data_IF_651330905261
#
_entry.id   IF_651330905261
#
_cell.length_a   1.000
_cell.length_b   1.000
_cell.length_c   1.000
_cell.angle_alpha   90.00
_cell.angle_beta   90.00
_cell.angle_gamma   90.00
#
_symmetry.space_group_name_H-M   'P 1'
#
loop_
_entity.id
_entity.type
_entity.pdbx_description
1 polymer ?
#
# COMPACT_ATOMS: atom_id res chain seq x y z
N UNK A 1 -19.66 -14.76 -3.51
CA UNK A 1 -18.21 -14.53 -4.39
C UNK A 1 -17.53 -13.15 -2.96
N UNK A 2 -16.32 -13.47 -1.94
CA UNK A 2 -16.35 -12.64 -1.15
C UNK A 2 -14.89 -12.38 -1.64
N UNK A 3 -14.45 -11.48 -1.85
CA UNK A 3 -13.32 -11.24 -2.43
C UNK A 3 -12.60 -10.84 -3.33
N UNK A 4 -13.13 -9.57 -4.13
CA UNK A 4 -11.83 -8.59 -5.05
C UNK A 4 -11.17 -8.02 -4.61
N UNK A 5 -10.64 -7.48 -5.51
CA UNK A 5 -9.60 -6.05 -5.05
C UNK A 5 -10.37 -5.22 -5.52
N UNK A 6 -10.70 -3.83 -5.21
CA UNK A 6 -11.68 -2.79 -5.48
C UNK A 6 -10.77 -1.74 -5.34
N UNK A 7 -11.14 -0.68 -6.40
CA UNK A 7 -10.47 0.53 -6.19
C UNK A 7 -11.28 1.61 -6.96
N UNK A 8 -10.85 2.85 -6.50
CA UNK A 8 -11.41 4.16 -6.84
C UNK A 8 -10.49 5.05 -7.22
N UNK A 9 -10.91 6.20 -8.54
CA UNK A 9 -9.92 7.34 -8.80
C UNK A 9 -9.96 8.16 -7.82
N UNK A 10 -8.77 9.53 -7.65
CA UNK A 10 -8.69 10.13 -6.84
C UNK A 10 -9.76 11.16 -7.32
N UNK A 11 -10.26 11.54 -8.79
CA UNK A 11 -11.61 12.83 -8.90
C UNK A 11 -12.99 11.76 -8.92
N UNK A 12 -13.05 10.74 -7.88
CA UNK A 12 -14.47 10.07 -7.75
C UNK A 12 -15.25 10.91 -7.66
N UNK A 13 -16.79 11.18 -8.70
CA UNK A 13 -17.26 11.88 -7.91
C UNK A 13 -18.89 11.29 -8.38
N UNK A 14 -19.10 9.81 -8.21
CA UNK A 14 -20.06 9.09 -7.93
C UNK A 14 -19.95 7.59 -8.78
N UNK A 15 -20.49 6.63 -8.74
CA UNK A 15 -20.53 5.68 -8.96
C UNK A 15 -20.06 3.64 -8.96
N UNK A 16 -20.42 2.93 -9.33
CA UNK A 16 -19.31 1.63 -8.88
C UNK A 16 -17.87 1.64 -8.61
N UNK A 17 -17.46 0.76 -7.14
CA UNK A 17 -15.73 0.40 -6.97
C UNK A 17 -15.46 -0.21 -8.79
N UNK A 18 -14.86 -0.05 -9.23
CA UNK A 18 -13.77 -1.07 -10.32
C UNK A 18 -13.28 -2.28 -9.76
N UNK A 19 -13.09 -3.22 -10.47
CA UNK A 19 -12.49 -4.21 -10.15
C UNK A 19 -11.36 -4.27 -10.66
N UNK A 20 -10.31 -4.54 -9.82
CA UNK A 20 -9.15 -4.41 -10.31
C UNK A 20 -8.66 -5.56 -10.02
N UNK A 21 -8.50 -6.19 -11.21
CA UNK A 21 -8.08 -7.78 -12.17
C UNK A 21 -6.56 -8.08 -11.76
N UNK A 22 -5.82 -8.78 -11.32
CA UNK A 22 -4.61 -9.70 -11.68
C UNK A 22 -4.53 -10.46 -11.05
N UNK A 23 -3.20 -11.09 -11.18
CA UNK A 23 -2.54 -12.89 -10.80
C UNK A 23 -1.93 -12.33 -9.54
N UNK A 24 -1.74 -13.50 -8.55
CA UNK A 24 -0.40 -13.25 -7.78
C UNK A 24 0.64 -13.27 -8.38
N UNK A 25 1.95 -12.37 -7.44
CA UNK A 25 2.97 -11.76 -7.70
C UNK A 25 3.42 -10.97 -8.86
N UNK A 26 1.64 -10.66 -9.51
CA UNK A 26 1.83 -9.30 -10.42
C UNK A 26 1.94 -7.90 -9.51
N UNK A 27 2.92 -7.05 -10.22
CA UNK A 27 3.09 -6.02 -9.75
C UNK A 27 2.17 -4.91 -10.21
N UNK A 28 1.76 -3.95 -9.58
CA UNK A 28 0.89 -3.00 -10.45
C UNK A 28 1.59 -1.08 -9.64
N UNK A 29 1.52 -0.57 -10.67
CA UNK A 29 1.95 1.05 -10.58
C UNK A 29 0.60 1.45 -10.15
N UNK A 30 0.76 2.26 -9.04
CA UNK A 30 -0.42 2.62 -8.27
C UNK A 30 -0.44 4.69 -8.83
N UNK A 31 0.85 4.43 -8.74
CA UNK A 31 0.49 5.80 -8.66
C UNK A 31 2.54 6.30 -9.25
N UNK A 32 2.79 7.10 -10.55
CA UNK A 32 4.31 8.17 -10.53
C UNK A 32 4.07 8.98 -11.09
N UNK A 33 4.91 10.18 -10.16
CA UNK A 33 4.91 11.49 -11.37
C UNK A 33 6.17 12.07 -11.72
N UNK A 34 6.41 13.22 -11.90
CA UNK A 34 7.42 14.05 -12.79
C UNK A 34 8.68 14.05 -11.93
N UNK A 35 8.25 14.46 -10.62
CA UNK A 35 9.64 14.27 -9.36
C UNK A 35 10.06 13.07 -9.13
N UNK A 36 9.75 11.71 -10.29
CA UNK A 36 10.04 10.18 -10.33
C UNK A 36 9.98 9.17 -8.86
N UNK A 37 8.73 10.31 -8.48
CA UNK A 37 8.20 9.38 -7.23
C UNK A 37 7.36 8.08 -8.09
N UNK A 38 7.38 7.06 -7.44
CA UNK A 38 6.47 5.74 -8.22
C UNK A 38 6.32 4.60 -7.07
N UNK A 39 5.01 4.62 -6.97
CA UNK A 39 4.40 3.57 -5.91
C UNK A 39 3.77 2.46 -6.49
N UNK A 40 4.13 1.50 -6.12
CA UNK A 40 4.00 0.10 -6.56
C UNK A 40 2.74 -0.80 -5.53
N UNK A 41 2.35 -1.57 -6.04
CA UNK A 41 1.30 -3.18 -5.47
C UNK A 41 1.80 -4.26 -5.44
N UNK A 42 2.14 -5.10 -4.95
CA UNK A 42 2.30 -6.28 -5.36
C UNK A 42 0.85 -7.28 -4.86
N UNK A 43 0.36 -7.90 -5.72
CA UNK A 43 -0.58 -9.09 -5.69
C UNK A 43 0.35 -10.08 -5.12
N UNK A 44 -0.52 -11.21 -4.19
CA UNK A 44 -0.78 -12.57 -3.62
C UNK A 44 -1.73 -12.99 -3.63
N UNK A 45 -1.86 -14.91 -3.85
CA UNK A 45 -2.99 -15.78 -3.79
C UNK A 45 -3.17 -15.27 -2.13
N UNK A 46 -5.09 -15.80 -1.86
CA UNK A 46 -5.20 -15.43 -0.88
C UNK A 46 -6.94 -15.65 -0.69
N UNK A 47 -7.31 -15.43 0.34
CA UNK A 47 -9.06 -15.61 -0.18
C UNK A 47 -9.22 -17.10 0.02
N UNK A 48 -10.52 -17.80 0.25
CA UNK A 48 -11.17 -19.16 -0.44
C UNK A 48 -10.70 -19.78 -1.39
N UNK A 49 -9.56 -20.89 -1.41
CA UNK A 49 -9.43 -21.57 -2.05
C UNK A 49 -8.26 -20.55 -2.93
N UNK A 50 -7.27 -20.24 -2.32
CA UNK A 50 -6.29 -19.24 -2.98
C UNK A 50 -6.47 -18.36 -4.21
N UNK A 51 -8.03 -18.37 -4.52
CA UNK A 51 -8.41 -17.97 -5.58
C UNK A 51 -8.47 -16.05 -5.93
N UNK A 52 -8.82 -15.71 -4.29
CA UNK A 52 -8.83 -14.38 -4.20
C UNK A 52 -6.81 -13.96 -4.33
N UNK A 53 -7.34 -12.73 -5.26
CA UNK A 53 -5.74 -11.66 -5.06
C UNK A 53 -6.13 -10.73 -3.97
N UNK A 54 -5.23 -10.25 -3.14
CA UNK A 54 -5.06 -9.48 -1.92
C UNK A 54 -3.77 -8.65 -2.57
N UNK A 55 -4.10 -7.57 -2.09
CA UNK A 55 -2.39 -6.44 -1.89
C UNK A 55 -1.83 -7.02 -0.48
N UNK A 56 -0.46 -7.57 -0.97
CA UNK A 56 0.32 -7.58 0.40
C UNK A 56 1.91 -7.14 0.76
N UNK A 57 2.43 -5.99 -0.79
CA UNK A 57 3.01 -5.21 -0.36
C UNK A 57 3.10 -3.91 -0.87
N UNK A 58 3.25 -2.40 -0.89
CA UNK A 58 3.36 -1.62 -1.12
C UNK A 58 4.70 -1.23 -1.28
N UNK A 59 5.70 -0.91 -2.30
CA UNK A 59 6.60 -0.06 -2.56
C UNK A 59 6.51 1.52 -2.92
N UNK A 60 7.29 2.53 -2.16
CA UNK A 60 7.08 3.71 -3.07
C UNK A 60 8.92 3.65 -2.79
N UNK A 61 9.33 4.42 -4.26
CA UNK A 61 10.62 4.52 -4.50
C UNK A 61 10.73 5.95 -5.20
N UNK A 62 11.73 6.88 -4.90
CA UNK A 62 12.36 8.33 -4.92
C UNK A 62 13.62 8.19 -5.27
N UNK A 63 14.48 8.58 -6.45
CA UNK A 63 15.78 8.76 -6.30
C UNK A 63 16.77 8.14 -5.06
N UNK A 64 16.10 6.67 -5.26
CA UNK A 64 17.45 5.68 -4.44
C UNK A 64 16.89 5.51 -3.30
N UNK A 65 15.30 6.60 -2.69
CA UNK A 65 15.14 6.46 -1.40
C UNK A 65 13.86 5.09 -1.58
N UNK A 66 13.84 4.33 -0.73
CA UNK A 66 12.99 2.90 -1.22
C UNK A 66 12.16 3.06 0.35
N UNK A 67 10.78 3.14 0.26
CA UNK A 67 9.77 2.53 1.35
C UNK A 67 8.96 1.44 1.06
N UNK A 68 9.11 0.46 1.70
CA UNK A 68 8.18 -0.44 1.71
C UNK A 68 6.87 -1.16 2.86
N UNK A 69 6.21 -1.19 2.62
CA UNK A 69 5.05 -1.82 3.96
C UNK A 69 4.46 -3.41 3.07
N UNK A 70 4.43 -4.15 4.08
CA UNK A 70 4.47 -5.58 3.69
C UNK A 70 3.79 -5.82 4.79
N UNK A 71 2.93 -7.15 4.30
CA UNK A 71 2.35 -8.01 5.61
C UNK A 71 2.72 -9.12 5.07
N UNK A 72 3.34 -10.01 5.57
CA UNK A 72 3.74 -11.37 5.76
C UNK A 72 3.52 -12.23 7.10
N UNK A 73 3.43 -13.50 6.72
CA UNK A 73 2.92 -14.45 7.85
C UNK A 73 4.76 -14.70 8.57
N UNK A 74 4.63 -14.48 9.80
CA UNK A 74 6.13 -14.82 10.59
C UNK A 74 5.28 -15.92 11.92
N UNK A 75 6.03 -17.28 11.19
CA UNK A 75 5.70 -18.51 12.18
C UNK A 75 3.74 -18.64 12.77
N UNK A 76 3.17 -18.20 13.25
CA UNK A 76 1.91 -18.52 13.98
C UNK A 76 0.94 -17.17 13.36
N UNK A 77 1.67 -15.90 12.95
CA UNK A 77 1.42 -14.74 12.99
C UNK A 77 1.66 -13.88 11.80
N UNK A 78 0.66 -12.60 11.57
CA UNK A 78 0.39 -12.18 10.30
C UNK A 78 0.95 -10.71 10.86
N UNK A 79 2.24 -10.07 10.32
CA UNK A 79 2.77 -9.00 10.48
C UNK A 79 2.65 -7.98 9.52
N UNK A 80 2.50 -7.07 9.77
CA UNK A 80 2.85 -5.41 9.19
C UNK A 80 4.80 -4.86 9.12
N UNK A 81 5.02 -5.26 8.21
CA UNK A 81 6.76 -4.72 7.88
C UNK A 81 7.08 -3.45 7.06
N UNK A 82 7.17 -2.60 8.02
CA UNK A 82 7.43 -0.80 7.47
C UNK A 82 8.56 -0.98 7.60
N UNK A 83 9.23 -0.60 6.58
CA UNK A 83 11.00 -0.34 6.25
C UNK A 83 10.87 1.21 5.25
N UNK A 84 11.95 1.71 5.49
CA UNK A 84 12.53 3.00 5.16
C UNK A 84 13.91 2.48 4.57
N UNK A 85 14.89 2.60 3.65
CA UNK A 85 15.85 2.38 2.81
C UNK A 85 16.29 3.72 2.44
N UNK A 86 17.13 4.49 2.55
CA UNK A 86 17.99 5.52 2.20
C UNK A 86 19.24 5.13 1.77
N UNK A 87 20.28 6.11 1.30
CA UNK A 87 21.65 6.01 1.15
C UNK A 87 22.05 6.35 2.81
N UNK A 88 21.75 7.26 3.45
CA UNK A 88 22.39 8.00 4.47
C UNK A 88 21.60 7.39 5.83
N UNK A 89 20.58 6.47 5.75
CA UNK A 89 19.87 5.87 7.11
C UNK A 89 20.47 4.34 6.86
N UNK A 90 20.99 3.86 5.63
CA UNK A 90 20.77 1.66 5.41
C UNK A 90 19.41 1.51 5.33
N UNK A 91 18.98 0.59 5.48
CA UNK A 91 17.65 0.00 6.16
C UNK A 91 17.38 -0.14 7.10
N UNK A 92 16.07 0.31 7.61
CA UNK A 92 15.31 0.57 8.87
C UNK A 92 14.29 0.42 8.98
N UNK A 93 13.63 -0.81 10.07
CA UNK A 93 12.71 -1.11 10.40
C UNK A 93 11.94 0.29 11.05
N UNK A 94 10.76 0.84 10.85
CA UNK A 94 10.25 2.10 11.42
C UNK A 94 9.21 1.63 12.26
N UNK A 95 9.00 0.18 12.67
CA UNK A 95 8.12 0.22 13.69
C UNK A 95 6.57 1.09 13.99
N UNK A 96 7.01 1.93 15.57
CA UNK A 96 5.82 2.56 15.22
C UNK A 96 5.79 4.31 15.38
N UNK A 97 7.71 3.86 14.83
CA UNK A 97 8.32 5.57 14.87
C UNK A 97 8.08 6.42 13.61
N UNK A 98 8.49 7.29 13.87
CA UNK A 98 7.86 8.57 12.58
C UNK A 98 9.73 8.51 12.11
N UNK A 99 10.29 8.44 11.24
CA UNK A 99 11.87 7.98 10.19
C UNK A 99 11.44 8.75 9.14
N UNK A 100 12.08 10.25 9.01
CA UNK A 100 12.53 10.67 7.82
C UNK A 100 13.59 10.12 6.91
N UNK A 101 12.86 9.15 5.77
CA UNK A 101 13.70 8.62 5.25
C UNK A 101 14.36 9.60 3.99
N UNK A 102 14.24 10.68 4.13
CA UNK A 102 14.90 12.25 3.08
C UNK A 102 14.27 12.12 1.94
N UNK A 103 14.59 12.85 1.06
CA UNK A 103 13.98 13.15 -0.73
C UNK A 103 12.83 13.82 -0.03
N UNK A 104 12.25 14.39 0.66
CA UNK A 104 10.79 14.51 1.26
C UNK A 104 9.84 13.84 1.82
N UNK A 105 10.23 12.21 1.49
CA UNK A 105 9.69 11.68 2.46
C UNK A 105 9.63 10.60 4.17
N UNK A 106 8.42 10.87 4.85
CA UNK A 106 8.13 10.78 5.85
C UNK A 106 7.26 9.27 6.16
N UNK A 107 7.63 8.41 6.68
CA UNK A 107 7.12 6.97 7.09
C UNK A 107 6.99 7.27 8.60
N UNK A 108 5.46 6.50 9.32
CA UNK A 108 5.79 6.65 10.12
C UNK A 108 4.75 4.83 10.10
N UNK A 109 4.97 4.03 11.18
CA UNK A 109 4.01 3.11 11.28
C UNK A 109 3.24 3.25 12.57
N UNK A 110 1.92 2.96 12.36
CA UNK A 110 0.77 3.32 13.58
C UNK A 110 0.44 1.87 14.21
N UNK A 111 0.82 1.78 15.66
CA UNK A 111 0.04 0.89 16.45
C UNK A 111 -0.93 1.08 17.17
N UNK A 112 -1.57 -0.50 17.28
CA UNK A 112 -2.97 -0.94 17.43
C UNK A 112 -3.07 -2.40 18.27
N UNK A 113 -2.24 -3.23 17.90
CA UNK A 113 -1.95 -4.42 18.34
C UNK A 113 -0.30 -4.47 19.26
N UNK A 114 -0.59 -4.86 20.26
CA UNK A 114 0.58 -5.48 21.07
C UNK A 114 1.83 -5.00 20.74
N UNK A 115 1.89 -3.75 20.64
CA UNK A 115 3.03 -2.55 20.08
C UNK A 115 3.45 -2.53 18.66
N UNK A 116 2.92 -3.80 18.04
CA UNK A 116 3.11 -3.73 16.65
C UNK A 116 2.34 -2.58 15.82
N UNK A 117 2.78 -1.99 14.52
CA UNK A 117 2.17 -1.48 13.27
C UNK A 117 0.92 -2.36 12.68
N UNK A 118 -0.21 -1.91 13.08
CA UNK A 118 -1.40 -2.72 11.80
C UNK A 118 -1.01 -1.55 10.50
N UNK A 119 -0.98 -0.51 10.73
CA UNK A 119 -1.16 0.41 9.33
C UNK A 119 0.35 1.12 9.46
N UNK A 120 0.34 1.71 8.40
CA UNK A 120 1.49 2.74 8.17
C UNK A 120 1.27 4.19 7.10
N UNK A 121 1.75 5.28 7.43
CA UNK A 121 1.64 6.57 6.62
C UNK A 121 2.78 6.37 5.65
N UNK A 122 3.15 6.68 4.72
CA UNK A 122 4.04 7.72 3.82
C UNK A 122 3.57 8.72 3.43
N UNK A 123 4.32 10.08 3.87
CA UNK A 123 3.80 11.42 3.42
C UNK A 123 5.40 11.52 2.79
N UNK A 124 5.03 12.60 1.39
CA UNK A 124 4.90 13.19 0.44
C UNK A 124 4.87 14.56 0.13
N UNK A 125 5.46 15.82 0.09
CA UNK A 125 4.81 17.04 -0.19
C UNK A 125 3.39 17.53 -0.89
N UNK A 126 2.82 16.28 -1.50
CA UNK A 126 1.50 16.36 -2.27
C UNK A 126 0.77 15.17 -1.96
N UNK A 127 1.53 13.89 -1.81
CA UNK A 127 0.40 12.50 -1.28
C UNK A 127 0.84 12.22 0.13
N UNK A 128 -0.15 11.86 0.87
CA UNK A 128 -0.41 10.97 1.56
C UNK A 128 -0.80 9.67 1.31
N UNK A 129 0.35 8.11 1.43
CA UNK A 129 -0.33 6.87 1.37
C UNK A 129 -0.52 6.62 2.44
N UNK A 130 -1.46 5.94 3.12
CA UNK A 130 -1.98 5.74 4.06
C UNK A 130 -2.21 3.88 3.73
N UNK A 131 -1.87 3.10 4.87
CA UNK A 131 -1.97 1.78 4.75
C UNK A 131 -2.85 1.06 5.57
N UNK A 132 -3.85 0.48 5.50
CA UNK A 132 -3.75 -0.81 6.81
C UNK A 132 -3.87 -2.26 6.31
N UNK A 133 -3.56 -2.63 7.84
CA UNK A 133 -3.64 -4.45 7.67
C UNK A 133 -5.08 -4.78 7.93
N UNK A 134 -5.36 -5.16 7.05
CA UNK A 134 -6.83 -6.11 7.68
C UNK A 134 -6.70 -7.78 8.18
N UNK A 135 -7.77 -7.52 9.13
CA UNK A 135 -7.74 -9.01 9.13
C UNK A 135 -8.65 -10.04 8.51
N UNK A 136 -9.32 -11.05 8.27
CA UNK A 136 -9.35 -11.95 7.64
C UNK A 136 -11.31 -11.79 7.73
N UNK A 137 -11.70 -11.62 6.57
CA UNK A 137 -13.27 -11.83 6.61
C UNK A 137 -13.43 -12.77 6.69
N UNK A 138 -14.70 -12.83 7.82
CA UNK A 138 -15.91 -14.21 8.27
C UNK A 138 -15.42 -15.68 8.49
N UNK A 139 -15.95 -16.72 9.54
CA UNK A 139 -15.37 -18.08 9.95
C UNK A 139 -15.65 -18.91 9.29
N UNK A 140 -16.06 -18.96 7.93
CA UNK A 140 -15.89 -20.13 7.07
C UNK A 140 -14.35 -20.36 5.92
N UNK A 141 -13.95 -18.89 5.94
CA UNK A 141 -12.17 -18.47 5.74
C UNK A 141 -11.16 -19.17 6.45
N UNK A 142 -11.87 -19.48 7.70
CA UNK A 142 -10.56 -19.57 9.07
C UNK A 142 -9.27 -20.75 8.78
N UNK A 143 -10.25 -21.39 8.57
CA UNK A 143 -9.39 -22.62 8.05
C UNK A 143 -7.87 -23.44 7.05
N UNK A 144 -8.31 -22.07 5.83
CA UNK A 144 -7.25 -22.32 4.38
C UNK A 144 -5.58 -21.10 5.63
N UNK A 145 -4.98 -21.78 5.59
CA UNK A 145 -3.58 -21.49 5.64
C UNK A 145 -2.59 -20.01 4.96
N UNK A 146 -3.79 -19.98 3.73
CA UNK A 146 -3.60 -19.23 2.89
C UNK A 146 -4.29 -17.89 2.67
N UNK A 147 -5.37 -17.74 3.67
CA UNK A 147 -6.21 -16.74 3.54
C UNK A 147 -5.58 -15.69 3.62
N UNK A 148 -4.96 -15.42 4.81
CA UNK A 148 -4.12 -14.35 4.84
C UNK A 148 -4.86 -13.15 5.43
N UNK A 149 -3.97 -11.87 5.78
CA UNK A 149 -4.08 -10.81 6.38
C UNK A 149 -3.56 -9.64 4.92
N UNK A 150 -4.22 -8.79 4.29
CA UNK A 150 -4.19 -7.47 3.30
C UNK A 150 -4.00 -6.51 3.72
N UNK A 151 -3.44 -5.67 2.74
CA UNK A 151 -3.38 -4.75 2.75
C UNK A 151 -4.87 -3.52 2.02
N UNK A 152 -5.08 -2.94 2.83
CA UNK A 152 -6.06 -1.66 2.10
C UNK A 152 -5.08 -0.82 1.92
N UNK A 153 -5.07 0.26 1.25
CA UNK A 153 -4.55 1.21 0.60
C UNK A 153 -5.14 2.08 0.03
N UNK A 154 -4.99 3.60 0.55
CA UNK A 154 -5.64 4.94 0.43
C UNK A 154 -4.22 6.00 -0.05
N UNK A 155 -4.53 6.47 -1.26
CA UNK A 155 -3.49 7.49 -1.81
C UNK A 155 -4.54 8.57 -1.77
N UNK A 156 -4.07 9.91 -0.27
CA UNK A 156 -4.59 11.15 -0.59
C UNK A 156 -3.95 11.96 -1.30
N UNK A 157 -4.38 12.85 -2.04
CA UNK A 157 -3.71 13.96 -2.40
C UNK A 157 -3.63 15.21 -1.23
N UNK A 158 -3.02 15.94 -0.93
CA UNK A 158 -3.06 17.30 -0.11
C UNK A 158 -2.26 18.42 -0.92
N UNK A 159 -1.25 18.46 -1.75
CA UNK A 159 -1.68 19.37 -3.25
C UNK A 159 -1.49 18.84 -4.46
N UNK A 160 -1.38 19.84 -5.33
CA UNK A 160 -1.59 19.38 -6.81
C UNK A 160 -0.15 18.45 -7.05
N UNK A 161 -0.16 17.13 -7.43
CA UNK A 161 0.79 16.19 -7.73
C UNK A 161 1.89 16.96 -8.78
N UNK A 162 3.29 16.67 -9.14
CA UNK A 162 3.75 17.49 -10.01
C UNK A 162 3.49 16.22 -11.19
N UNK A 163 3.17 16.73 -12.40
CA UNK A 163 2.65 16.62 -14.05
C UNK A 163 4.46 16.19 -14.80
N UNK A 164 4.10 15.12 -15.57
CA UNK A 164 3.10 14.20 -15.19
C UNK A 164 2.96 13.43 -14.63
N UNK A 165 1.65 13.09 -14.36
CA UNK A 165 1.59 11.93 -13.10
C UNK A 165 0.63 10.69 -13.77
N UNK A 166 0.99 9.41 -13.23
CA UNK A 166 0.67 8.15 -14.38
C UNK A 166 0.56 7.48 -13.43
N UNK A 167 -0.20 6.17 -13.48
CA UNK A 167 -0.68 4.76 -12.61
C UNK A 167 -1.83 4.79 -13.38
N UNK A 168 -2.32 3.34 -12.14
CA UNK A 168 -3.52 3.78 -12.25
C UNK A 168 -4.55 4.49 -11.50
N UNK A 169 -4.38 5.06 -10.58
CA UNK A 169 -4.49 6.47 -9.57
C UNK A 169 -4.01 8.01 -10.35
N UNK A 170 -2.93 7.68 -10.71
CA UNK A 170 -2.72 9.17 -11.87
C UNK A 170 -3.64 9.30 -12.96
N UNK A 171 -3.83 8.06 -13.76
CA UNK A 171 -4.89 8.40 -14.61
C UNK A 171 -5.91 8.80 -14.32
N UNK A 172 -6.66 8.71 -13.34
CA UNK A 172 -7.90 9.65 -12.62
C UNK A 172 -7.60 10.41 -12.64
N UNK A 173 -6.61 11.61 -12.11
CA UNK A 173 -6.38 12.52 -11.80
C UNK A 173 -6.01 13.71 -13.03
N UNK A 174 -7.48 14.26 -12.27
CA UNK A 174 -7.97 15.60 -13.40
C UNK A 174 -7.72 17.04 -12.78
N UNK A 175 -6.49 17.58 -13.01
CA UNK A 175 -6.52 18.73 -12.39
C UNK A 175 -7.52 19.55 -12.08
N UNK A 176 -7.32 20.65 -11.74
CA UNK A 176 -8.34 21.53 -11.37
C UNK A 176 -8.31 22.22 -12.49
N UNK A 177 -9.04 23.34 -13.54
CA UNK A 177 -8.41 24.13 -14.19
C UNK A 177 -8.50 25.10 -13.35
#
# INVERSE_FOLDING_TARGET
MVGGLWWIGFNYQGGAWNRLSGKPGQVFTLYSDAKRVKLTATFFAGGFDGKATLIRAITLTRGGITTSVTVAKRRTRWVLEVVAKSPALGAVNVGTNRVNAGGNIIVQGTPVENGLPIGATITLPWLKVRVAKRARYSDAGVLQPDYGEYLDVYLDLVAPPPLPTSGLFGATYKPSK
#
